data_IF_920872221463
#
_entry.id   IF_920872221463
#
_cell.length_a   1.000
_cell.length_b   1.000
_cell.length_c   1.000
_cell.angle_alpha   90.00
_cell.angle_beta   90.00
_cell.angle_gamma   90.00
#
_symmetry.space_group_name_H-M   'P 1'
#
loop_
_entity.id
_entity.type
_entity.pdbx_description
1 polymer ?
#
# COMPACT_ATOMS: atom_id res chain seq x y z
N UNK A 1 2.09 10.61 -28.74
CA UNK A 1 3.02 11.00 -27.31
C UNK A 1 3.26 9.98 -26.31
N UNK A 2 4.26 9.05 -26.17
CA UNK A 2 4.41 8.13 -24.91
C UNK A 2 4.89 8.57 -23.78
N UNK A 3 3.99 8.52 -22.64
CA UNK A 3 3.86 8.38 -21.50
C UNK A 3 4.75 7.66 -20.68
N UNK A 4 6.09 8.28 -20.23
CA UNK A 4 7.04 7.36 -19.59
C UNK A 4 6.10 7.36 -18.37
N UNK A 5 5.58 6.25 -17.79
CA UNK A 5 5.36 5.59 -17.07
C UNK A 5 6.37 6.05 -15.57
N UNK A 6 5.94 6.91 -14.48
CA UNK A 6 7.36 7.27 -13.66
C UNK A 6 7.41 5.85 -12.72
N UNK A 7 8.56 5.96 -12.76
CA UNK A 7 9.11 4.52 -11.62
C UNK A 7 8.53 4.54 -10.15
N UNK A 8 7.52 3.74 -10.24
CA UNK A 8 7.14 3.04 -8.67
C UNK A 8 8.48 2.84 -7.69
N UNK A 9 8.75 3.74 -6.93
CA UNK A 9 10.07 3.53 -6.02
C UNK A 9 9.45 2.23 -5.85
N UNK A 10 10.36 1.19 -6.29
CA UNK A 10 10.14 -0.17 -5.56
C UNK A 10 11.33 -0.13 -4.41
N UNK A 11 10.53 -0.34 -3.28
CA UNK A 11 11.65 -1.03 -2.35
C UNK A 11 12.70 -2.14 -2.50
N UNK A 12 13.72 -1.12 -2.25
CA UNK A 12 14.97 -1.99 -1.91
C UNK A 12 14.80 -3.19 -1.52
N UNK A 13 15.62 -4.28 -2.22
CA UNK A 13 15.30 -5.88 -1.40
C UNK A 13 15.73 -5.97 0.22
N UNK A 14 16.53 -5.35 0.36
CA UNK A 14 16.89 -5.30 1.65
C UNK A 14 16.66 -4.53 2.79
N UNK A 15 16.20 -3.07 2.53
CA UNK A 15 14.83 -2.59 3.02
C UNK A 15 13.71 -3.82 3.45
N UNK A 16 12.94 -4.18 2.47
CA UNK A 16 11.71 -5.03 2.37
C UNK A 16 11.96 -5.78 3.37
N UNK A 17 13.16 -6.90 3.97
CA UNK A 17 13.68 -8.00 4.10
C UNK A 17 13.65 -6.98 5.80
N UNK A 18 14.11 -6.35 6.04
CA UNK A 18 14.18 -5.79 7.16
C UNK A 18 12.56 -5.04 8.01
N UNK A 19 12.59 -4.68 6.99
CA UNK A 19 10.81 -4.18 7.78
C UNK A 19 9.88 -5.42 7.65
N UNK A 20 9.54 -6.28 7.19
CA UNK A 20 9.52 -7.85 7.39
C UNK A 20 9.88 -8.31 8.86
N UNK A 21 11.18 -8.79 8.72
CA UNK A 21 11.88 -8.67 10.30
C UNK A 21 11.19 -7.82 11.55
N UNK A 22 11.16 -6.87 11.34
CA UNK A 22 10.87 -5.60 12.20
C UNK A 22 9.03 -6.11 12.74
N UNK A 23 8.40 -6.19 11.19
CA UNK A 23 7.16 -6.43 12.03
C UNK A 23 7.06 -7.76 12.69
N UNK A 24 7.39 -8.79 12.17
CA UNK A 24 7.71 -9.98 13.11
C UNK A 24 8.02 -9.66 14.62
N UNK A 25 8.69 -8.94 14.61
CA UNK A 25 9.69 -8.25 16.26
C UNK A 25 8.72 -7.89 16.43
N UNK A 26 7.73 -7.00 16.18
CA UNK A 26 6.66 -6.05 16.96
C UNK A 26 5.52 -7.49 17.43
N UNK A 27 5.46 -7.94 16.29
CA UNK A 27 4.27 -9.53 16.66
C UNK A 27 4.96 -10.44 17.61
N UNK A 28 5.72 -10.49 18.24
CA UNK A 28 6.28 -10.97 19.57
C UNK A 28 6.93 -12.54 18.65
N UNK A 29 7.28 -12.77 16.79
CA UNK A 29 8.20 -13.40 16.65
C UNK A 29 6.95 -13.84 15.39
N UNK A 30 5.57 -13.53 16.12
CA UNK A 30 4.48 -14.62 15.20
C UNK A 30 4.46 -14.06 13.93
N UNK A 31 4.88 -14.52 12.76
CA UNK A 31 4.40 -14.19 11.06
C UNK A 31 3.22 -14.10 10.74
N UNK A 32 2.79 -15.16 11.35
CA UNK A 32 1.12 -15.01 11.03
C UNK A 32 0.15 -13.88 11.59
N UNK A 33 0.95 -13.78 13.25
CA UNK A 33 0.04 -12.24 13.73
C UNK A 33 0.36 -10.99 12.82
N UNK A 34 1.73 -10.67 12.41
CA UNK A 34 2.49 -10.02 11.76
C UNK A 34 1.62 -9.85 10.48
N UNK A 35 1.57 -10.66 9.57
CA UNK A 35 0.28 -10.43 8.50
C UNK A 35 -0.73 -10.26 8.29
N UNK A 36 -1.67 -10.61 9.77
CA UNK A 36 -2.90 -10.01 10.57
C UNK A 36 -3.09 -8.38 10.21
N UNK A 37 -1.56 -8.12 11.67
CA UNK A 37 -1.15 -6.56 11.60
C UNK A 37 -1.41 -6.03 10.31
N UNK A 38 -0.72 -6.44 9.41
CA UNK A 38 -0.54 -5.22 8.50
C UNK A 38 -1.51 -5.35 7.14
N UNK A 39 -2.77 -6.81 7.38
CA UNK A 39 -3.74 -6.22 6.42
C UNK A 39 -4.85 -5.57 7.56
N UNK A 40 -4.96 -5.25 8.52
CA UNK A 40 -5.24 -3.84 9.29
C UNK A 40 -5.06 -2.93 9.01
N UNK A 41 -3.57 -2.64 8.87
CA UNK A 41 -3.14 -1.68 8.60
C UNK A 41 -3.69 -1.01 7.23
N UNK A 42 -3.06 -1.71 6.13
CA UNK A 42 -3.75 -2.03 4.70
C UNK A 42 -5.20 -1.29 4.55
N UNK A 43 -5.95 -1.63 5.71
CA UNK A 43 -7.20 -1.68 5.06
C UNK A 43 -7.75 -0.47 5.83
N UNK A 44 -7.30 0.19 7.00
CA UNK A 44 -6.99 1.83 7.78
C UNK A 44 -6.32 2.91 6.82
N UNK A 45 -5.52 2.14 5.93
CA UNK A 45 -4.82 2.93 5.07
C UNK A 45 -5.47 3.40 4.00
N UNK A 46 -6.05 2.48 3.66
CA UNK A 46 -7.09 2.91 2.18
C UNK A 46 -8.53 3.34 2.45
N UNK A 47 -8.88 3.16 3.88
CA UNK A 47 -10.10 4.37 4.43
C UNK A 47 -9.87 5.29 4.87
N UNK A 48 -8.27 5.70 5.14
CA UNK A 48 -7.89 7.05 4.97
C UNK A 48 -7.63 8.01 4.14
N UNK A 49 -6.82 7.48 3.00
CA UNK A 49 -6.96 7.42 1.65
C UNK A 49 -8.06 8.05 0.86
N UNK A 50 -9.03 6.94 0.80
CA UNK A 50 -10.45 7.56 0.54
C UNK A 50 -11.05 8.78 1.57
N UNK A 51 -11.01 8.89 2.47
CA UNK A 51 -11.77 9.66 3.37
C UNK A 51 -10.83 11.15 3.30
N UNK A 52 -9.85 11.39 2.49
CA UNK A 52 -9.00 12.57 2.29
C UNK A 52 -8.99 12.94 0.99
N UNK A 53 -9.28 12.12 -0.14
CA UNK A 53 -9.66 12.29 -1.31
C UNK A 53 -10.94 12.93 -2.03
N UNK A 54 -10.70 13.76 -2.87
CA UNK A 54 -11.54 14.68 -3.24
C UNK A 54 -12.28 13.88 -4.20
N UNK A 55 -14.17 13.91 -4.24
CA UNK A 55 -14.85 12.90 -4.97
C UNK A 55 -14.77 13.68 -6.20
N UNK A 56 -14.11 14.02 -6.67
CA UNK A 56 -14.04 14.12 -8.51
C UNK A 56 -12.53 12.91 -8.49
N UNK A 57 -11.61 12.68 -7.80
CA UNK A 57 -10.16 11.84 -7.85
C UNK A 57 -11.24 10.38 -7.64
N UNK A 58 -12.13 10.42 -6.67
CA UNK A 58 -12.54 8.82 -6.28
C UNK A 58 -13.91 8.52 -7.79
N UNK A 59 -14.35 9.33 -8.25
CA UNK A 59 -15.21 9.31 -9.45
C UNK A 59 -14.41 8.65 -10.80
N UNK A 60 -12.67 9.49 -10.76
CA UNK A 60 -11.99 9.21 -12.19
C UNK A 60 -11.42 8.06 -11.73
N UNK A 61 -11.19 7.20 -10.50
CA UNK A 61 -10.44 5.96 -10.34
C UNK A 61 -11.67 5.31 -10.37
N UNK A 62 -13.16 5.41 -10.33
CA UNK A 62 -14.02 4.31 -10.37
C UNK A 62 -14.37 4.32 -11.58
N UNK A 63 -14.29 5.15 -12.37
CA UNK A 63 -14.14 4.61 -14.11
C UNK A 63 -12.83 4.46 -15.03
N UNK A 64 -11.96 4.20 -14.25
CA UNK A 64 -10.57 3.38 -14.60
C UNK A 64 -9.77 5.05 -15.60
N UNK A 65 -9.97 6.14 -15.00
CA UNK A 65 -9.49 7.18 -15.68
C UNK A 65 -8.11 7.49 -15.20
N UNK A 66 -7.53 6.80 -13.84
CA UNK A 66 -6.55 6.83 -13.35
C UNK A 66 -5.87 5.67 -13.12
N UNK A 67 -4.35 5.56 -13.42
CA UNK A 67 -3.77 4.77 -13.23
C UNK A 67 -3.22 4.44 -11.39
N UNK A 68 -4.16 3.11 -10.52
CA UNK A 68 -3.83 3.16 -8.88
C UNK A 68 -3.01 1.82 -9.17
N UNK A 69 -2.23 1.99 -8.11
CA UNK A 69 -2.05 0.58 -7.56
C UNK A 69 -3.50 -0.60 -7.03
N UNK A 70 -3.08 -2.01 -7.80
CA UNK A 70 -4.34 -2.87 -7.68
C UNK A 70 -3.68 -4.49 -6.91
N UNK A 71 -2.90 -3.94 -5.64
CA UNK A 71 -2.79 -4.97 -5.28
C UNK A 71 -1.83 -5.77 -6.60
#
# INVERSE_FOLDING_TARGET
>A
MSKASAPNPQPDVEWLESAADQAIAACGGDAREAVKALLVANQFLEAEIEANVSRGYLRGVRHGRFKTYSG
#
